data_IF_608871427539
#
_entry.id   IF_608871427539
#
_cell.length_a   1.000
_cell.length_b   1.000
_cell.length_c   1.000
_cell.angle_alpha   90.00
_cell.angle_beta   90.00
_cell.angle_gamma   90.00
#
_symmetry.space_group_name_H-M   'P 1'
#
loop_
_entity.id
_entity.type
_entity.pdbx_description
1 polymer ?
#
# COMPACT_ATOMS: atom_id res chain seq x y z
N UNK A 1 -15.71 18.75 -8.38
CA UNK A 1 -14.30 17.84 -8.34
C UNK A 1 -13.17 18.75 -7.59
N UNK A 2 -12.87 18.19 -6.64
CA UNK A 2 -11.45 18.88 -5.95
C UNK A 2 -10.23 19.27 -6.62
N UNK A 3 -9.58 19.81 -6.51
CA UNK A 3 -8.05 20.23 -6.86
C UNK A 3 -7.05 18.77 -6.10
N UNK A 4 -6.41 17.85 -6.71
CA UNK A 4 -5.19 17.36 -6.33
C UNK A 4 -3.91 18.15 -6.17
N UNK A 5 -3.69 17.94 -4.76
CA UNK A 5 -2.66 18.24 -4.51
C UNK A 5 -1.27 17.30 -4.09
N UNK A 6 -0.52 16.72 -4.64
CA UNK A 6 0.95 15.85 -4.71
C UNK A 6 1.23 15.87 -3.27
N UNK A 7 1.94 15.05 -2.49
CA UNK A 7 2.67 15.10 -1.78
C UNK A 7 4.01 13.94 -1.92
N UNK A 8 5.12 14.45 -1.67
CA UNK A 8 6.07 13.68 -1.92
C UNK A 8 6.14 12.22 -1.11
N UNK A 9 7.23 11.62 -1.78
CA UNK A 9 8.17 10.35 -1.13
C UNK A 9 9.22 10.51 -0.51
N UNK A 10 9.93 9.67 0.81
CA UNK A 10 10.88 9.58 1.40
C UNK A 10 11.83 8.26 0.93
N UNK A 11 12.83 8.06 1.17
CA UNK A 11 13.61 6.77 1.05
C UNK A 11 13.39 5.81 1.61
N UNK A 12 12.36 5.95 2.75
CA UNK A 12 11.97 4.93 3.76
C UNK A 12 10.82 4.36 2.39
N UNK A 13 10.41 4.77 1.78
CA UNK A 13 9.37 4.86 0.90
C UNK A 13 7.51 5.43 1.15
N UNK A 14 7.58 6.15 2.61
CA UNK A 14 6.44 6.63 3.16
C UNK A 14 6.38 7.80 2.60
N UNK A 15 5.63 9.04 2.63
CA UNK A 15 4.67 9.98 2.98
C UNK A 15 5.81 11.35 3.74
N UNK A 16 6.50 12.34 2.33
CA UNK A 16 7.20 13.48 3.14
C UNK A 16 6.32 14.14 3.97
N UNK A 17 6.59 14.65 5.30
CA UNK A 17 5.85 14.90 6.38
C UNK A 17 6.41 16.34 6.53
N UNK A 18 7.16 16.86 5.59
CA UNK A 18 7.83 17.91 5.65
C UNK A 18 7.28 18.34 4.53
N UNK A 19 6.76 18.09 3.45
CA UNK A 19 6.12 18.21 2.07
C UNK A 19 4.61 18.27 2.72
N UNK A 20 4.07 17.42 3.29
CA UNK A 20 3.28 17.41 3.86
C UNK A 20 2.75 19.06 4.69
N UNK A 21 3.44 18.94 5.58
CA UNK A 21 3.48 20.42 6.21
C UNK A 21 3.32 21.08 6.04
N UNK A 22 4.28 21.21 4.67
CA UNK A 22 4.07 22.77 3.85
C UNK A 22 2.94 23.33 2.19
N UNK A 23 2.59 22.17 2.22
CA UNK A 23 1.19 21.74 1.73
C UNK A 23 -0.02 21.73 2.27
N UNK A 24 0.10 21.89 3.74
CA UNK A 24 -1.08 21.37 4.31
C UNK A 24 -2.18 22.56 4.48
N UNK A 25 -2.08 23.57 4.32
CA UNK A 25 -3.11 24.94 3.85
C UNK A 25 -3.71 24.20 2.47
N UNK A 26 -3.26 23.41 1.59
CA UNK A 26 -3.68 23.36 0.48
C UNK A 26 -5.01 22.65 -0.26
N UNK A 27 -5.15 21.35 1.32
CA UNK A 27 -6.06 20.52 1.11
C UNK A 27 -7.19 20.34 2.49
N UNK A 28 -8.07 20.07 2.47
CA UNK A 28 -9.26 19.73 3.30
C UNK A 28 -9.20 18.33 3.62
N UNK A 29 -8.68 17.69 2.47
CA UNK A 29 -8.46 16.08 2.77
C UNK A 29 -7.44 15.63 2.22
N UNK A 30 -6.72 14.51 3.36
CA UNK A 30 -5.72 13.66 2.81
C UNK A 30 -6.13 12.18 2.37
N UNK A 31 -6.27 11.78 1.29
CA UNK A 31 -5.70 10.57 0.80
C UNK A 31 -4.12 9.82 1.18
N UNK A 32 -3.93 9.36 2.36
CA UNK A 32 -2.69 8.40 2.51
C UNK A 32 -2.32 7.21 2.20
N UNK A 33 -2.19 6.67 1.39
CA UNK A 33 -1.49 5.35 0.77
C UNK A 33 -0.67 4.86 1.46
N UNK A 34 -0.46 3.59 2.27
CA UNK A 34 0.27 2.62 2.83
C UNK A 34 0.51 1.68 1.84
N UNK A 35 1.26 2.56 0.95
CA UNK A 35 2.07 1.86 -0.33
C UNK A 35 2.88 0.96 -0.17
N UNK A 36 2.65 -0.72 -0.43
CA UNK A 36 3.60 -1.70 -0.29
C UNK A 36 4.01 -2.03 0.90
N UNK A 37 2.65 -1.58 2.12
CA UNK A 37 3.31 -2.13 3.37
C UNK A 37 3.77 -1.38 3.87
N UNK A 38 4.17 0.13 3.96
CA UNK A 38 5.04 1.25 4.37
C UNK A 38 4.24 2.24 5.25
N UNK A 39 4.15 2.24 6.50
CA UNK A 39 3.33 2.59 7.10
C UNK A 39 4.76 4.03 7.67
N UNK A 40 3.79 5.58 7.43
CA UNK A 40 4.73 6.35 8.05
C UNK A 40 4.68 6.68 9.54
N UNK A 41 5.08 7.21 10.23
CA UNK A 41 5.24 8.12 11.50
C UNK A 41 3.91 8.86 11.59
N UNK A 42 2.78 7.96 12.07
CA UNK A 42 1.31 8.41 11.91
C UNK A 42 0.63 9.47 13.39
N UNK A 43 2.33 9.29 14.48
CA UNK A 43 1.56 10.23 15.62
C UNK A 43 1.95 11.45 14.69
N UNK A 44 3.41 11.67 14.20
CA UNK A 44 3.54 13.28 13.58
C UNK A 44 2.72 13.72 12.34
N UNK A 45 2.14 12.68 11.16
CA UNK A 45 1.56 12.60 10.60
C UNK A 45 0.00 13.40 10.86
N UNK A 46 -0.61 12.21 11.63
CA UNK A 46 -2.20 12.91 12.84
C UNK A 46 -2.04 14.55 13.07
N UNK A 47 -0.63 14.72 13.73
CA UNK A 47 -0.91 15.88 14.49
C UNK A 47 -0.72 17.18 13.39
N UNK A 48 0.21 16.97 12.34
CA UNK A 48 0.15 17.69 10.80
C UNK A 48 -1.37 18.58 10.88
N UNK A 49 -1.60 17.37 10.43
CA UNK A 49 -3.07 16.87 9.54
C UNK A 49 -4.38 17.67 10.93
N UNK A 50 -4.33 17.41 12.06
CA UNK A 50 -5.18 17.96 12.96
C UNK A 50 -4.61 19.50 13.23
N UNK A 51 -3.43 20.19 13.08
CA UNK A 51 -3.28 21.32 13.15
C UNK A 51 -3.72 21.60 12.02
N UNK A 52 -4.02 21.90 11.07
CA UNK A 52 -4.37 22.01 9.53
C UNK A 52 -5.64 21.86 9.33
N UNK A 53 -6.35 21.01 10.42
CA UNK A 53 -8.21 20.71 10.03
C UNK A 53 -8.24 19.54 8.38
N UNK A 54 -7.08 19.08 8.83
CA UNK A 54 -7.47 17.95 7.33
C UNK A 54 -7.71 16.68 7.54
N UNK A 55 -8.43 16.36 6.84
CA UNK A 55 -9.38 14.67 7.21
C UNK A 55 -8.73 13.61 6.66
N UNK A 56 -8.26 12.61 7.32
CA UNK A 56 -7.43 11.45 6.79
C UNK A 56 -8.13 10.30 6.60
N UNK A 57 -7.92 10.06 5.07
CA UNK A 57 -9.00 8.99 4.88
C UNK A 57 -7.16 7.74 4.89
N UNK A 58 -7.69 6.30 5.12
CA UNK A 58 -6.22 5.39 4.88
C UNK A 58 -6.84 4.29 3.69
N UNK A 59 -5.89 4.35 3.18
CA UNK A 59 -5.29 3.45 1.51
C UNK A 59 -4.70 2.37 2.66
N UNK A 60 -5.37 1.32 2.95
CA UNK A 60 -4.82 -0.10 3.34
C UNK A 60 -4.53 -1.01 2.47
N UNK A 61 -4.57 -1.05 1.52
CA UNK A 61 -4.62 -2.06 0.17
C UNK A 61 -3.20 -2.81 0.66
N UNK A 62 -2.71 -2.73 0.95
CA UNK A 62 -1.23 -3.01 1.72
C UNK A 62 -0.64 -3.56 2.98
N UNK A 63 -1.58 -3.40 4.19
CA UNK A 63 -1.52 -3.01 5.40
C UNK A 63 -2.20 -3.77 6.39
N UNK A 64 -2.96 -4.59 5.70
CA UNK A 64 -4.40 -5.69 6.25
C UNK A 64 -3.26 -6.34 7.57
N UNK A 65 -3.84 -6.56 8.63
CA UNK A 65 -3.02 -6.70 9.65
C UNK A 65 -1.75 -6.08 10.15
N UNK A 66 -1.26 -4.89 9.82
CA UNK A 66 -0.09 -3.82 9.94
C UNK A 66 -0.99 -3.23 11.36
N UNK A 67 -0.03 -2.62 12.03
CA UNK A 67 0.08 -1.54 12.72
C UNK A 67 1.05 -0.06 13.17
N UNK A 68 0.58 0.70 13.22
CA UNK A 68 1.88 1.66 13.93
C UNK A 68 1.55 2.02 15.41
N UNK A 69 2.48 1.54 16.36
CA UNK A 69 2.32 1.64 17.46
C UNK A 69 1.35 0.43 18.38
N UNK A 70 -0.04 0.28 18.91
CA UNK A 70 -0.69 -0.52 18.83
C UNK A 70 -2.05 -0.35 18.19
N UNK A 71 -1.75 0.66 17.58
CA UNK A 71 -3.11 1.00 16.41
C UNK A 71 -3.02 0.42 14.91
N UNK A 72 -3.98 -0.21 14.56
CA UNK A 72 -4.07 -1.00 13.10
C UNK A 72 -4.32 0.51 12.30
N UNK A 73 -3.54 -0.08 11.01
CA UNK A 73 -3.51 0.73 9.81
C UNK A 73 -5.09 0.70 9.59
N UNK A 74 -5.38 2.16 9.29
CA UNK A 74 -6.88 2.30 9.03
C UNK A 74 -7.61 2.74 10.05
N UNK A 75 -7.13 3.02 11.33
CA UNK A 75 -7.71 3.48 12.34
C UNK A 75 -7.17 4.49 13.00
N UNK A 76 -6.04 5.38 12.03
CA UNK A 76 -5.66 6.58 12.86
C UNK A 76 -6.26 7.23 11.86
N UNK A 77 -6.99 7.87 10.94
CA UNK A 77 -7.66 7.80 9.97
C UNK A 77 -9.20 8.35 9.68
N UNK A 78 -10.25 9.03 10.09
CA UNK A 78 -11.74 9.05 9.76
C UNK A 78 -12.30 7.40 9.44
N UNK A 79 -11.59 6.95 8.62
CA UNK A 79 -12.03 5.62 7.67
C UNK A 79 -10.75 5.10 7.19
N UNK A 80 -10.55 3.40 7.23
CA UNK A 80 -9.91 2.97 6.41
C UNK A 80 -10.42 1.94 5.35
N UNK A 81 -9.31 2.04 4.55
CA UNK A 81 -10.17 0.91 3.35
C UNK A 81 -8.84 -0.15 2.95
N UNK A 82 -9.60 -1.30 3.04
CA UNK A 82 -8.34 -2.77 2.68
C UNK A 82 -9.00 -3.22 1.28
N UNK A 83 -8.24 -3.48 0.34
CA UNK A 83 -8.70 -4.29 -0.74
C UNK A 83 -8.91 -6.10 -0.61
N UNK A 84 -9.48 -6.67 -0.99
CA UNK A 84 -9.50 -7.96 -1.35
C UNK A 84 -9.22 -8.71 -2.71
N UNK A 85 -8.52 -8.07 -3.58
CA UNK A 85 -8.25 -7.83 -4.89
C UNK A 85 -6.99 -9.19 -4.74
N UNK A 86 -6.63 -10.03 -5.95
CA UNK A 86 -6.15 -11.01 -5.88
C UNK A 86 -4.95 -11.31 -5.23
N UNK A 87 -4.75 -10.60 -5.18
CA UNK A 87 -2.92 -10.05 -4.78
C UNK A 87 -2.68 -9.75 -3.17
N UNK A 88 -3.63 -9.21 -2.73
CA UNK A 88 -3.71 -8.91 -1.21
C UNK A 88 -3.51 -10.02 0.04
N UNK A 89 -3.37 -9.41 1.13
CA UNK A 89 -3.30 -11.06 2.59
C UNK A 89 -4.59 -11.49 2.44
N UNK A 90 -5.73 -10.82 2.47
CA UNK A 90 -7.28 -11.73 2.39
C UNK A 90 -7.45 -11.26 0.71
N UNK A 91 -8.32 -12.63 0.48
CA UNK A 91 -8.61 -12.00 -0.87
C UNK A 91 -9.64 -13.05 -1.65
N UNK A 92 -10.03 -12.53 -2.19
CA UNK A 92 -11.33 -13.13 -3.19
C UNK A 92 -11.04 -12.63 -4.78
N UNK A 93 -10.56 -12.62 -5.33
CA UNK A 93 -10.39 -12.23 -6.60
C UNK A 93 -10.35 -10.74 -6.47
N UNK A 94 -11.55 -10.46 -6.09
CA UNK A 94 -11.90 -8.68 -6.09
C UNK A 94 -13.00 -8.54 -4.84
N UNK A 95 -12.55 -7.01 -4.33
CA UNK A 95 -13.48 -6.82 -3.39
C UNK A 95 -12.89 -5.89 -2.24
N UNK A 96 -13.34 -5.10 -1.33
CA UNK A 96 -12.60 -4.42 -0.21
C UNK A 96 -13.76 -4.37 0.80
N UNK A 97 -12.83 -3.47 2.00
CA UNK A 97 -13.68 -3.80 3.08
C UNK A 97 -13.73 -2.45 3.70
N UNK A 98 -14.35 -1.41 4.22
CA UNK A 98 -14.12 -0.56 4.72
C UNK A 98 -14.49 -0.48 6.29
N UNK A 99 -13.57 0.23 6.83
CA UNK A 99 -13.77 0.52 8.17
C UNK A 99 -14.32 2.39 8.59
N UNK A 100 -14.90 2.07 9.41
CA UNK A 100 -15.43 3.79 10.10
C UNK A 100 -15.51 3.61 11.59
N UNK A 101 -15.37 4.24 12.66
CA UNK A 101 -16.07 4.76 13.85
C UNK A 101 -17.17 5.55 13.65
N UNK A 102 -17.59 6.25 12.78
CA UNK A 102 -18.44 7.69 12.45
C UNK A 102 -19.76 7.02 11.65
N UNK A 103 -20.81 6.79 12.44
CA UNK A 103 -22.32 5.88 11.90
C UNK A 103 -22.74 6.95 10.86
N UNK A 104 -22.50 7.96 10.64
CA UNK A 104 -23.43 8.62 9.19
C UNK A 104 -22.77 8.44 8.19
N UNK A 105 -21.20 8.15 8.27
CA UNK A 105 -20.03 8.16 6.79
C UNK A 105 -20.50 6.75 7.02
N UNK A 106 -20.40 5.32 7.62
CA UNK A 106 -21.07 4.19 7.61
C UNK A 106 -22.14 4.27 7.16
N UNK A 107 -23.46 4.96 7.55
CA UNK A 107 -24.85 5.24 6.98
C UNK A 107 -24.15 5.06 5.56
N UNK A 108 -24.05 5.62 5.21
CA UNK A 108 -23.97 6.47 3.76
C UNK A 108 -22.75 5.18 3.14
N UNK A 109 -22.07 4.89 3.19
CA UNK A 109 -21.33 3.40 2.79
C UNK A 109 -22.05 2.26 2.43
N UNK A 110 -22.71 2.26 3.01
CA UNK A 110 -23.60 0.96 2.98
C UNK A 110 -24.99 1.39 2.11
N UNK A 111 -25.50 2.48 2.24
CA UNK A 111 -26.23 3.11 0.96
C UNK A 111 -25.41 3.15 0.41
N UNK A 112 -24.71 3.84 -0.18
CA UNK A 112 -23.65 3.45 -1.47
C UNK A 112 -23.74 2.26 -2.43
N UNK A 113 -23.11 1.56 -1.33
CA UNK A 113 -22.60 -0.21 -1.86
C UNK A 113 -24.09 -1.06 -2.56
N UNK A 114 -25.43 -0.17 -2.31
CA UNK A 114 -26.32 -1.02 -2.95
C UNK A 114 -27.14 -1.51 -1.57
N UNK A 115 -27.64 -1.44 -1.16
CA UNK A 115 -28.30 -1.36 -0.07
C UNK A 115 -29.65 -1.87 -0.11
N UNK A 116 -30.09 -1.22 -1.00
CA UNK A 116 -31.66 -0.80 -1.75
C UNK A 116 -33.04 -0.73 -0.34
N UNK A 117 -32.65 0.33 0.45
CA UNK A 117 -33.30 0.23 1.61
C UNK A 117 -33.16 -0.63 2.88
N UNK A 118 -32.31 -1.86 2.09
CA UNK A 118 -32.39 -2.99 3.09
C UNK A 118 -31.38 -3.04 4.12
N UNK A 119 -31.03 -1.79 4.72
CA UNK A 119 -29.67 -1.66 5.57
C UNK A 119 -29.93 -2.02 6.63
N UNK A 120 -31.33 -2.06 7.36
CA UNK A 120 -31.98 -2.58 8.24
C UNK A 120 -31.17 -4.08 9.16
N UNK A 121 -30.81 -5.07 7.32
CA UNK A 121 -30.49 -5.96 7.56
C UNK A 121 -28.85 -6.26 7.53
N UNK A 122 -28.09 -5.32 7.72
CA UNK A 122 -27.01 -4.92 7.69
C UNK A 122 -26.39 -5.45 9.35
N UNK A 123 -25.64 -6.78 9.06
CA UNK A 123 -25.35 -6.82 10.74
C UNK A 123 -24.67 -6.67 11.53
N UNK A 124 -23.61 -5.60 11.12
CA UNK A 124 -22.33 -4.70 11.44
C UNK A 124 -22.65 -3.16 11.03
N UNK A 125 -23.78 -2.83 10.78
CA UNK A 125 -23.99 -1.38 10.28
C UNK A 125 -24.39 -0.51 11.84
N UNK A 126 -24.61 0.89 11.81
CA UNK A 126 -24.44 1.62 12.58
C UNK A 126 -26.67 1.64 12.80
N UNK A 127 -26.81 2.32 14.07
CA UNK A 127 -28.08 1.99 14.58
C UNK A 127 -29.01 2.71 13.49
N UNK A 128 -30.45 2.81 13.19
CA UNK A 128 -31.20 2.94 12.35
C UNK A 128 -31.52 4.58 12.49
N UNK A 129 -30.96 5.00 12.99
CA UNK A 129 -31.54 6.38 13.19
C UNK A 129 -30.23 7.33 12.14
N UNK A 130 -29.08 6.74 12.18
CA UNK A 130 -28.36 7.05 11.07
C UNK A 130 -28.18 6.80 9.56
N UNK A 131 -28.55 5.85 9.16
CA UNK A 131 -29.89 5.81 7.91
C UNK A 131 -30.76 6.75 7.85
N UNK A 132 -31.80 7.13 8.84
CA UNK A 132 -32.54 8.35 8.48
C UNK A 132 -32.41 9.03 8.16
N UNK A 133 -31.05 9.53 8.34
CA UNK A 133 -30.70 11.11 8.33
C UNK A 133 -30.46 11.05 6.97
N UNK A 134 -29.60 10.21 6.70
CA UNK A 134 -29.33 10.28 5.11
C UNK A 134 -29.47 9.36 4.01
N UNK A 135 -30.35 8.55 3.87
CA UNK A 135 -31.19 7.48 3.07
C UNK A 135 -31.67 8.07 1.91
N UNK A 136 -32.07 9.66 1.78
CA UNK A 136 -32.70 10.34 0.75
C UNK A 136 -31.67 10.93 0.17
N UNK A 137 -30.57 10.99 0.46
CA UNK A 137 -30.04 12.28 -0.33
C UNK A 137 -28.44 11.37 -0.18
N UNK A 138 -28.40 9.96 0.02
CA UNK A 138 -27.46 9.11 -0.81
C UNK A 138 -27.62 8.05 -1.83
N UNK A 139 -27.22 8.54 -2.94
CA UNK A 139 -27.06 7.66 -4.05
C UNK A 139 -26.75 6.46 -3.94
N UNK A 140 -26.99 5.20 -5.22
CA UNK A 140 -27.02 3.82 -4.80
C UNK A 140 -25.65 3.32 -6.01
N UNK A 141 -24.77 3.22 -5.88
CA UNK A 141 -23.76 2.81 -6.98
C UNK A 141 -23.45 0.99 -6.81
N UNK A 142 -24.06 0.34 -6.25
CA UNK A 142 -24.06 -1.10 -6.59
C UNK A 142 -22.39 -1.94 -6.29
N UNK A 143 -22.03 -1.21 -5.70
CA UNK A 143 -20.33 -1.75 -5.07
C UNK A 143 -20.27 -2.70 -4.04
N UNK A 144 -21.69 -3.34 -3.84
CA UNK A 144 -21.11 -4.04 -3.00
C UNK A 144 -20.68 -5.40 -3.10
N UNK A 145 -20.37 -6.73 -2.10
CA UNK A 145 -19.61 -7.51 -2.07
C UNK A 145 -20.71 -8.27 -1.77
N UNK A 146 -20.49 -9.70 -2.64
CA UNK A 146 -21.35 -10.75 -3.19
C UNK A 146 -21.13 -11.65 -2.07
N UNK A 147 -22.09 -11.99 -1.44
CA UNK A 147 -21.97 -13.69 -0.34
C UNK A 147 -21.00 -14.70 -0.81
N UNK A 148 -20.62 -15.20 -2.20
CA UNK A 148 -19.59 -15.67 -2.56
C UNK A 148 -18.15 -15.44 -2.01
N UNK A 149 -17.97 -13.94 -2.69
CA UNK A 149 -16.89 -13.51 -2.23
C UNK A 149 -16.73 -13.47 -0.69
N UNK A 150 -17.86 -12.98 0.09
CA UNK A 150 -17.55 -13.01 1.55
C UNK A 150 -17.34 -14.04 2.24
N UNK A 151 -18.02 -15.13 2.08
CA UNK A 151 -17.47 -16.90 2.26
C UNK A 151 -16.18 -17.22 1.98
N UNK A 152 -15.44 -16.70 0.28
CA UNK A 152 -13.61 -17.27 0.62
C UNK A 152 -13.11 -16.00 1.70
N UNK A 153 -13.45 -15.14 2.05
CA UNK A 153 -12.82 -14.18 2.77
C UNK A 153 -12.64 -14.69 4.27
N UNK A 154 -13.63 -15.08 5.02
CA UNK A 154 -13.88 -15.19 6.18
C UNK A 154 -13.28 -16.35 6.68
N UNK A 155 -12.57 -17.54 5.70
CA UNK A 155 -11.37 -18.49 6.81
C UNK A 155 -9.96 -17.85 6.46
N UNK A 156 -9.83 -16.84 5.83
CA UNK A 156 -8.76 -16.19 5.86
C UNK A 156 -8.71 -15.02 6.47
N UNK A 157 -9.50 -14.72 6.95
CA UNK A 157 -9.23 -13.49 8.09
C UNK A 157 -9.03 -14.12 9.45
N UNK A 158 -9.49 -15.63 9.69
CA UNK A 158 -9.36 -15.99 10.78
C UNK A 158 -7.84 -16.66 10.87
N UNK A 159 -7.45 -16.78 9.61
CA UNK A 159 -5.92 -17.25 9.46
C UNK A 159 -4.81 -16.13 9.67
N UNK A 160 -5.33 -14.74 9.84
CA UNK A 160 -5.00 -13.82 9.24
C UNK A 160 -3.10 -13.09 9.85
N UNK A 161 -3.81 -13.72 11.46
CA UNK A 161 -2.15 -13.29 12.04
C UNK A 161 -0.85 -14.50 11.95
N UNK A 162 -1.41 -16.03 11.69
CA UNK A 162 -0.80 -16.64 11.38
C UNK A 162 0.32 -16.35 9.52
N UNK A 163 -0.45 -16.19 8.74
CA UNK A 163 -0.50 -15.28 7.68
C UNK A 163 0.19 -14.42 7.70
N UNK A 164 0.33 -13.28 8.18
CA UNK A 164 1.05 -12.32 8.65
C UNK A 164 2.56 -12.78 8.90
N UNK A 165 2.60 -13.36 10.29
CA UNK A 165 3.94 -13.96 10.89
C UNK A 165 4.46 -14.88 9.36
N UNK A 166 4.05 -15.32 8.40
CA UNK A 166 4.61 -16.15 7.88
C UNK A 166 4.92 -15.62 6.39
N UNK A 167 4.77 -14.13 6.39
CA UNK A 167 4.72 -13.19 5.25
C UNK A 167 6.16 -12.36 5.95
N UNK A 168 6.03 -12.18 6.97
CA UNK A 168 7.26 -11.66 7.56
C UNK A 168 8.67 -12.59 7.82
N UNK A 169 8.46 -13.69 7.79
CA UNK A 169 9.41 -15.04 8.04
C UNK A 169 10.38 -14.82 6.64
N UNK A 170 9.26 -14.97 5.50
CA UNK A 170 9.92 -14.78 4.32
C UNK A 170 10.52 -13.42 3.67
N UNK A 171 10.23 -12.03 4.07
CA UNK A 171 10.64 -10.38 4.07
C UNK A 171 11.55 -10.66 4.69
N UNK A 172 11.67 -11.57 6.23
CA UNK A 172 12.84 -11.51 7.17
C UNK A 172 14.48 -12.09 5.81
N UNK A 173 13.83 -13.42 5.81
CA UNK A 173 14.88 -14.29 5.16
C UNK A 173 15.49 -13.79 3.81
N UNK A 174 14.68 -12.74 2.70
CA UNK A 174 15.17 -12.23 1.88
C UNK A 174 15.94 -10.63 1.90
N UNK A 175 15.44 -9.94 3.32
CA UNK A 175 16.43 -8.76 3.94
C UNK A 175 17.64 -9.45 4.59
N UNK A 176 17.76 -10.37 4.89
CA UNK A 176 18.97 -10.60 5.29
C UNK A 176 20.13 -11.19 4.45
N UNK A 177 19.16 -12.10 3.27
CA UNK A 177 20.12 -11.92 2.20
C UNK A 177 21.02 -11.00 1.25
N UNK A 178 20.06 -9.89 1.23
CA UNK A 178 20.54 -8.37 0.42
C UNK A 178 21.05 -7.31 1.25
N UNK A 179 21.91 -8.11 3.12
CA UNK A 179 22.30 -6.91 3.67
C UNK A 179 23.78 -6.50 3.40
N UNK A 180 24.11 -7.43 2.71
CA UNK A 180 25.54 -6.62 2.52
C UNK A 180 26.19 -6.32 0.55
N UNK A 181 24.78 -6.44 0.01
CA UNK A 181 24.54 -6.24 -1.21
C UNK A 181 25.56 -4.39 -1.57
N UNK A 182 26.49 -4.20 -2.30
CA UNK A 182 27.16 -3.08 -2.74
C UNK A 182 25.83 -2.70 -4.16
N UNK A 183 25.91 -1.33 -3.85
CA UNK A 183 24.74 -0.85 -4.95
C UNK A 183 23.07 -0.96 -4.60
N UNK A 184 23.08 -1.65 -3.13
CA UNK A 184 21.45 -1.91 -3.29
C UNK A 184 21.30 -1.13 -2.06
N UNK A 185 20.32 -0.59 -1.77
CA UNK A 185 20.03 0.28 -0.22
C UNK A 185 18.55 -0.40 -0.15
N UNK A 186 18.69 -1.07 1.50
CA UNK A 186 17.72 -1.58 1.71
C UNK A 186 16.62 -0.51 2.58
N UNK A 187 14.91 -1.29 2.53
CA UNK A 187 14.01 0.02 3.03
C UNK A 187 14.54 -0.18 4.79
N UNK A 188 14.69 0.80 5.44
CA UNK A 188 14.85 0.63 6.78
C UNK A 188 13.22 1.18 7.59
N UNK A 189 13.04 -0.42 8.06
CA UNK A 189 11.33 0.19 9.15
C UNK A 189 11.47 0.85 10.16
N UNK A 190 10.85 1.70 10.85
CA UNK A 190 10.59 2.27 12.41
C UNK A 190 10.40 0.91 13.18
N UNK A 191 10.91 1.13 14.08
CA UNK A 191 10.87 0.46 15.06
C UNK A 191 8.82 0.41 15.59
N UNK A 192 8.65 1.50 15.85
CA UNK A 192 7.09 1.64 15.67
C UNK A 192 6.23 0.46 15.36
N UNK A 193 6.84 0.16 13.87
CA UNK A 193 5.89 0.04 12.69
C UNK A 193 5.73 -1.86 12.93
N UNK A 194 5.10 -2.30 13.36
CA UNK A 194 4.28 -3.73 12.96
C UNK A 194 4.11 -4.26 11.79
N UNK A 195 4.97 -4.01 11.30
CA UNK A 195 4.51 -4.61 9.55
C UNK A 195 4.30 -5.52 8.92
N UNK A 196 3.51 -5.88 7.87
CA UNK A 196 3.14 -7.01 6.99
C UNK A 196 3.56 -7.03 5.63
N UNK A 197 4.27 -7.55 5.37
CA UNK A 197 5.15 -7.56 3.98
C UNK A 197 5.13 -8.59 3.20
N UNK A 198 3.96 -8.84 2.26
CA UNK A 198 3.62 -9.30 1.00
C UNK A 198 4.62 -9.32 0.07
N UNK A 199 5.23 -8.09 -0.21
CA UNK A 199 6.18 -7.73 -1.34
C UNK A 199 7.50 -6.99 -0.44
N UNK A 200 8.65 -7.26 -1.24
CA UNK A 200 10.08 -6.73 -0.98
C UNK A 200 10.24 -5.43 -1.49
N UNK A 201 10.38 -4.43 -1.18
CA UNK A 201 11.46 -3.51 -1.74
C UNK A 201 12.63 -2.66 -1.04
N UNK A 202 13.34 -2.40 -2.38
CA UNK A 202 14.85 -2.01 -2.33
C UNK A 202 15.06 -1.12 -3.76
N UNK A 203 16.38 -0.32 -3.00
CA UNK A 203 16.59 0.86 -3.83
C UNK A 203 17.90 0.43 -4.53
N UNK A 204 18.00 1.09 -6.05
CA UNK A 204 18.96 1.12 -6.87
C UNK A 204 19.26 2.51 -7.28
N UNK A 205 19.58 3.55 -6.23
CA UNK A 205 19.38 4.86 -6.48
C UNK A 205 20.35 5.12 -7.14
N UNK A 206 20.36 6.24 -8.05
CA UNK A 206 21.42 6.66 -9.09
C UNK A 206 21.84 5.87 -10.03
N UNK A 207 21.27 4.67 -10.07
CA UNK A 207 21.68 3.96 -11.53
C UNK A 207 21.37 4.10 -12.61
N UNK A 208 21.61 4.50 -13.32
CA UNK A 208 21.63 4.37 -15.12
C UNK A 208 20.06 3.57 -15.68
N UNK A 209 19.17 3.66 -16.42
CA UNK A 209 18.03 2.78 -16.83
C UNK A 209 18.55 1.64 -17.00
N UNK A 210 19.46 1.52 -17.95
CA UNK A 210 20.26 0.08 -19.05
C UNK A 210 20.74 -0.38 -17.77
N UNK A 211 21.47 -0.34 -17.09
CA UNK A 211 21.74 -1.01 -15.96
C UNK A 211 20.90 -1.43 -14.84
N UNK A 212 19.68 -0.79 -14.66
CA UNK A 212 18.56 -1.37 -13.91
C UNK A 212 17.94 -2.40 -15.08
N UNK A 213 17.85 -2.11 -16.18
CA UNK A 213 17.10 -2.84 -17.55
C UNK A 213 18.15 -4.12 -17.31
N UNK A 214 19.29 -4.15 -17.21
CA UNK A 214 19.96 -5.54 -17.59
C UNK A 214 20.14 -6.76 -16.56
N UNK A 215 19.76 -5.49 -15.09
CA UNK A 215 19.69 -6.29 -14.23
C UNK A 215 18.51 -7.35 -13.83
N UNK A 216 17.27 -6.42 -14.26
CA UNK A 216 15.85 -7.13 -14.33
C UNK A 216 15.90 -8.37 -15.56
N UNK A 217 16.68 -8.09 -16.64
CA UNK A 217 16.37 -9.09 -17.34
C UNK A 217 17.35 -10.49 -17.13
N UNK A 218 18.16 -10.06 -16.38
CA UNK A 218 19.37 -11.30 -15.54
C UNK A 218 17.94 -12.19 -14.92
N UNK A 219 18.20 -11.34 -13.87
CA UNK A 219 16.94 -11.83 -12.72
C UNK A 219 15.79 -12.94 -13.17
N UNK A 220 15.03 -11.86 -14.35
CA UNK A 220 14.30 -12.76 -14.79
C UNK A 220 14.53 -14.30 -15.94
N UNK A 221 15.74 -13.96 -16.65
CA UNK A 221 16.26 -15.28 -17.07
C UNK A 221 17.05 -16.61 -16.15
N UNK A 222 17.07 -15.96 -14.99
CA UNK A 222 16.64 -16.88 -13.35
C UNK A 222 15.52 -17.49 -12.60
N UNK A 223 14.40 -16.55 -13.36
CA UNK A 223 12.80 -16.81 -12.71
C UNK A 223 12.88 -16.13 -11.80
N UNK A 224 13.38 -15.19 -11.26
CA UNK A 224 13.20 -13.68 -10.43
C UNK A 224 12.58 -12.96 -11.09
N UNK A 225 11.60 -12.21 -10.99
CA UNK A 225 10.21 -11.22 -11.82
C UNK A 225 11.07 -10.17 -10.76
N UNK A 226 10.83 -9.32 -11.23
CA UNK A 226 11.10 -7.99 -10.46
C UNK A 226 10.53 -6.67 -11.49
N UNK A 227 9.83 -5.94 -10.59
CA UNK A 227 9.24 -4.74 -11.17
C UNK A 227 9.79 -3.61 -10.74
N UNK A 228 9.50 -2.64 -11.62
CA UNK A 228 10.63 -1.47 -11.73
C UNK A 228 9.77 0.11 -12.08
N UNK A 229 9.54 0.48 -10.75
CA UNK A 229 8.42 1.78 -10.68
C UNK A 229 8.98 2.92 -11.76
N UNK A 230 10.39 2.76 -11.83
CA UNK A 230 10.93 4.23 -12.11
C UNK A 230 10.92 3.59 -13.53
N UNK A 231 10.54 2.68 -14.67
CA UNK A 231 10.07 2.41 -15.96
C UNK A 231 9.25 3.74 -16.66
N UNK A 232 9.89 3.93 -17.94
CA UNK A 232 9.37 5.35 -18.51
C UNK A 232 7.91 4.68 -18.63
N UNK A 233 7.72 3.22 -19.03
CA UNK A 233 6.24 3.10 -19.62
C UNK A 233 5.80 2.36 -18.82
N UNK A 234 3.97 2.72 -18.47
CA UNK A 234 3.52 1.76 -17.07
C UNK A 234 3.44 0.29 -17.68
N UNK A 235 3.59 -0.68 -16.60
CA UNK A 235 3.56 -2.14 -17.01
C UNK A 235 2.71 -2.72 -15.79
N UNK A 236 1.93 -3.41 -15.81
CA UNK A 236 1.17 -4.19 -14.76
C UNK A 236 0.66 -2.47 -14.04
N UNK A 237 0.92 -3.31 -12.77
CA UNK A 237 0.70 -2.04 -11.83
C UNK A 237 1.76 -1.25 -11.70
N UNK A 238 2.57 -0.59 -11.88
CA UNK A 238 4.24 0.01 -12.19
C UNK A 238 3.68 1.08 -12.82
N UNK A 239 3.69 2.32 -12.26
CA UNK A 239 3.26 3.23 -13.36
C UNK A 239 4.00 4.65 -12.44
N UNK A 240 4.79 5.85 -13.43
CA UNK A 240 4.86 6.79 -12.39
C UNK A 240 3.76 7.61 -12.48
N UNK A 241 3.77 8.56 -10.89
CA UNK A 241 2.40 9.45 -11.14
C UNK A 241 2.15 10.51 -12.63
N UNK A 242 3.40 10.73 -12.81
CA UNK A 242 2.91 11.52 -14.04
C UNK A 242 2.65 11.01 -15.81
N UNK A 243 2.64 9.56 -15.72
CA UNK A 243 1.93 8.70 -16.87
C UNK A 243 0.50 8.74 -17.13
N UNK A 244 -0.10 9.36 -16.58
CA UNK A 244 -1.57 9.73 -16.40
C UNK A 244 -1.98 10.82 -17.11
N UNK A 245 -2.43 11.38 -17.87
CA UNK A 245 -2.76 12.64 -18.42
C UNK A 245 -4.06 12.87 -17.93
N UNK A 246 -5.13 12.20 -17.20
CA UNK A 246 -6.22 12.53 -16.79
C UNK A 246 -5.62 12.91 -14.82
N UNK A 247 -4.91 12.63 -14.77
CA UNK A 247 -3.94 13.15 -13.55
C UNK A 247 -2.62 14.17 -13.56
N UNK A 248 -3.32 15.59 -13.42
CA UNK A 248 -2.44 16.78 -14.25
C UNK A 248 -1.34 16.57 -12.54
N UNK A 249 0.09 16.68 -12.98
CA UNK A 249 1.17 16.61 -11.57
C UNK A 249 1.47 17.88 -11.91
N UNK A 250 2.59 18.31 -10.36
CA UNK A 250 3.27 19.01 -10.64
C UNK A 250 5.05 18.10 -10.82
N UNK A 251 6.22 18.86 -10.91
CA UNK A 251 7.04 18.43 -11.08
C UNK A 251 7.49 17.93 -9.15
N UNK A 252 7.98 17.00 -9.08
CA UNK A 252 8.70 16.18 -7.54
C UNK A 252 9.74 15.49 -7.64
N UNK A 253 10.55 16.68 -7.71
CA UNK A 253 12.38 15.80 -8.38
C UNK A 253 13.04 14.99 -7.33
N UNK A 254 12.78 15.59 -5.96
CA UNK A 254 13.17 14.33 -4.85
C UNK A 254 12.22 12.77 -5.00
N UNK A 255 11.22 13.15 -5.31
CA UNK A 255 10.21 11.59 -5.59
C UNK A 255 10.26 10.94 -6.68
N UNK A 256 11.03 12.06 -7.85
CA UNK A 256 11.09 11.31 -9.22
C UNK A 256 12.64 10.38 -8.75
N UNK A 257 13.84 11.15 -8.25
CA UNK A 257 15.19 9.86 -7.84
C UNK A 257 14.38 9.12 -7.49
N UNK A 258 13.60 9.33 -6.13
CA UNK A 258 13.64 7.54 -5.47
C UNK A 258 12.51 6.70 -6.15
N UNK A 259 11.25 7.21 -7.27
CA UNK A 259 10.95 6.44 -7.89
C UNK A 259 11.76 5.67 -8.87
N UNK A 260 12.47 6.34 -9.49
CA UNK A 260 13.31 6.12 -10.43
C UNK A 260 14.33 4.75 -10.05
N UNK A 261 14.63 4.54 -8.77
CA UNK A 261 15.37 3.52 -8.42
C UNK A 261 14.36 2.17 -7.80
N UNK A 262 13.00 2.51 -7.34
CA UNK A 262 12.45 1.40 -6.63
C UNK A 262 12.50 0.45 -7.33
N UNK A 263 12.91 -0.53 -6.92
CA UNK A 263 12.57 -2.04 -7.55
C UNK A 263 11.63 -3.08 -6.02
N UNK A 264 10.63 -3.72 -6.61
CA UNK A 264 9.51 -4.60 -6.29
C UNK A 264 9.58 -6.11 -6.51
N UNK A 265 9.18 -6.69 -5.56
CA UNK A 265 9.24 -8.10 -5.72
C UNK A 265 7.94 -8.73 -5.00
N UNK A 266 7.55 -9.35 -5.54
CA UNK A 266 6.36 -9.85 -4.83
C UNK A 266 6.86 -11.48 -4.05
N UNK A 267 6.18 -11.43 -2.41
CA UNK A 267 6.34 -12.37 -1.74
C UNK A 267 5.33 -13.31 -1.70
N UNK A 268 5.10 -14.29 -2.25
CA UNK A 268 3.97 -15.35 -2.39
C UNK A 268 3.98 -16.11 -0.73
N UNK A 269 2.64 -16.76 -0.16
CA UNK A 269 2.98 -17.91 0.70
C UNK A 269 2.87 -19.09 -0.10
N UNK A 270 3.22 -19.49 -1.12
CA UNK A 270 3.49 -20.61 -1.50
C UNK A 270 5.11 -20.82 -2.05
N UNK A 271 5.93 -19.95 -1.52
CA UNK A 271 7.51 -19.97 -1.25
C UNK A 271 7.66 -20.39 0.17
N UNK A 272 8.47 -21.22 -0.15
CA UNK A 272 9.50 -21.60 1.21
C UNK A 272 10.37 -21.08 1.40
N UNK A 273 11.24 -21.06 2.71
CA UNK A 273 12.24 -19.58 3.25
C UNK A 273 13.11 -20.23 2.17
N UNK A 274 13.32 -21.40 1.80
CA UNK A 274 14.71 -21.90 0.63
C UNK A 274 14.46 -21.06 -0.53
N UNK A 275 13.41 -21.18 -0.46
CA UNK A 275 12.92 -20.46 -2.10
C UNK A 275 13.05 -19.24 -2.36
N UNK A 276 12.76 -18.31 -0.70
CA UNK A 276 12.94 -17.04 -0.41
C UNK A 276 14.73 -16.67 -0.49
N UNK A 277 15.55 -17.74 0.25
CA UNK A 277 16.91 -17.31 0.33
C UNK A 277 17.22 -17.55 -1.26
N UNK A 278 17.02 -18.27 -1.97
CA UNK A 278 17.63 -18.33 -3.70
C UNK A 278 17.07 -17.19 -4.54
N UNK A 279 15.89 -16.62 -3.97
CA UNK A 279 15.73 -15.53 -4.78
C UNK A 279 16.72 -14.34 -4.40
N UNK A 280 17.14 -13.92 -2.90
CA UNK A 280 17.74 -13.41 -2.46
C UNK A 280 19.10 -13.62 -3.09
N UNK A 281 19.95 -14.59 -2.81
CA UNK A 281 21.19 -15.03 -3.83
C UNK A 281 21.18 -14.59 -5.35
N UNK A 282 20.11 -14.59 -6.01
CA UNK A 282 20.17 -14.29 -7.29
C UNK A 282 19.56 -12.96 -7.37
N UNK A 283 19.17 -12.54 -6.77
CA UNK A 283 19.08 -10.66 -6.88
C UNK A 283 20.63 -10.21 -6.28
N UNK A 284 21.14 -11.13 -5.13
CA UNK A 284 22.86 -10.33 -4.75
C UNK A 284 23.48 -10.16 -6.07
N UNK A 285 23.19 -11.72 -6.72
CA UNK A 285 24.63 -11.82 -7.67
C UNK A 285 24.60 -11.15 -8.25
N UNK A 286 23.36 -10.63 -8.86
CA UNK A 286 23.14 -9.78 -10.27
C UNK A 286 23.37 -8.21 -10.23
N UNK A 287 22.70 -7.79 -8.89
CA UNK A 287 23.13 -6.65 -8.37
C UNK A 287 24.80 -6.27 -8.45
N UNK A 288 25.90 -7.16 -7.70
CA UNK A 288 26.72 -7.22 -7.73
C UNK A 288 27.44 -7.43 -9.30
N UNK A 289 27.39 -7.77 -9.65
CA UNK A 289 27.84 -7.95 -10.69
C UNK A 289 27.66 -7.07 -12.03
N UNK A 290 26.62 -6.43 -12.17
CA UNK A 290 26.21 -4.96 -12.93
C UNK A 290 26.81 -3.72 -11.96
N UNK A 291 27.16 -3.41 -10.28
CA UNK A 291 27.81 -2.58 -10.16
C UNK A 291 29.20 -2.85 -10.04
N UNK A 292 29.85 -3.54 -10.35
CA UNK A 292 31.40 -3.94 -10.83
C UNK A 292 31.84 -3.88 -12.55
N UNK A 293 31.01 -3.86 -13.09
CA UNK A 293 30.92 -3.93 -14.59
C UNK A 293 30.98 -2.23 -14.88
N UNK A 294 30.47 -1.82 -13.86
CA UNK A 294 30.29 0.25 -13.78
C UNK A 294 31.09 1.13 -13.33
#
# INVERSE_FOLDING_TARGET
GGVRVFVGVTRVLTIDLDDLEAKADLADVLMLSHMRGHICDMDSLMAICEAAGIIVIEDCAHTMGAKWGDTFSGRHGVMGCYSCQTYKHVNSGEGGLLICDDDEIMARAIILSGSYMLYGKHRAGPPIEAFEAVRLVTPNVSGRMDNLRAAILRPQLRQLEAQCAAWNDRYHVVDQGLAQVAGLTRIKRPQQEKFVASSYQFLLLDWPAEAIKSVLARCLARGVELKWFGAPDPVGFTSRYDSWTYAPSSAMPKSDRILHGIIDMRLPLTFSLDDCATVARIIAQEVAEEASAG
#
